data_IF_176008191487
#
_entry.id   IF_176008191487
#
_cell.length_a   1.000
_cell.length_b   1.000
_cell.length_c   1.000
_cell.angle_alpha   90.00
_cell.angle_beta   90.00
_cell.angle_gamma   90.00
#
_symmetry.space_group_name_H-M   'P 1'
#
loop_
_entity.id
_entity.type
_entity.pdbx_description
1 polymer ?
#
# COMPACT_ATOMS: atom_id res chain seq x y z
N UNK A 1 -25.03 -40.14 27.47
CA UNK A 1 -23.86 -39.00 27.86
C UNK A 1 -22.94 -38.37 26.62
N UNK A 2 -22.18 -39.55 26.04
CA UNK A 2 -21.54 -38.83 24.80
C UNK A 2 -22.45 -38.24 23.37
N UNK A 3 -23.41 -38.50 23.39
CA UNK A 3 -24.63 -37.80 22.64
C UNK A 3 -24.95 -36.27 23.23
N UNK A 4 -24.44 -35.51 24.43
CA UNK A 4 -25.09 -34.27 25.15
C UNK A 4 -23.84 -33.63 25.06
N UNK A 5 -22.53 -34.25 24.98
CA UNK A 5 -21.13 -33.56 24.71
C UNK A 5 -21.00 -33.15 23.33
N UNK A 6 -21.84 -34.02 22.20
CA UNK A 6 -21.18 -33.67 20.74
C UNK A 6 -22.36 -32.47 20.70
N UNK A 7 -23.35 -32.53 21.21
CA UNK A 7 -24.44 -31.41 21.09
C UNK A 7 -23.59 -30.20 21.65
N UNK A 8 -23.08 -30.21 22.88
CA UNK A 8 -22.77 -28.85 23.38
C UNK A 8 -21.58 -28.26 22.47
N UNK A 9 -20.55 -29.53 22.13
CA UNK A 9 -19.51 -28.66 21.47
C UNK A 9 -19.88 -28.35 20.31
N UNK A 10 -20.67 -28.89 19.20
CA UNK A 10 -21.34 -28.47 18.39
C UNK A 10 -21.79 -27.04 18.12
N UNK A 11 -23.24 -26.45 19.40
CA UNK A 11 -23.28 -25.03 19.92
C UNK A 11 -22.28 -24.09 20.60
N UNK A 12 -20.98 -24.57 20.87
CA UNK A 12 -19.33 -23.88 21.01
C UNK A 12 -19.11 -23.29 20.07
N UNK A 13 -18.74 -24.36 19.09
CA UNK A 13 -18.47 -23.52 17.53
C UNK A 13 -18.77 -23.02 16.84
N UNK A 14 -20.34 -23.18 16.89
CA UNK A 14 -21.39 -22.16 16.33
C UNK A 14 -21.46 -21.01 16.59
N UNK A 15 -21.65 -20.79 18.24
CA UNK A 15 -21.28 -19.51 18.44
C UNK A 15 -20.22 -18.91 18.42
N UNK A 16 -18.90 -19.44 18.04
CA UNK A 16 -17.83 -19.17 17.73
C UNK A 16 -17.61 -18.41 16.43
N UNK A 17 -18.16 -19.04 15.75
CA UNK A 17 -18.41 -18.68 14.12
C UNK A 17 -19.44 -17.23 13.80
N UNK A 18 -20.52 -17.65 14.79
CA UNK A 18 -21.51 -16.29 14.91
C UNK A 18 -20.77 -14.95 15.08
N UNK A 19 -19.93 -14.89 16.24
CA UNK A 19 -19.25 -14.11 17.43
C UNK A 19 -17.70 -13.50 15.65
N UNK A 20 -17.26 -14.21 15.54
CA UNK A 20 -15.98 -14.05 14.18
C UNK A 20 -17.09 -13.79 13.00
N UNK A 21 -18.14 -13.77 12.60
CA UNK A 21 -19.04 -13.44 11.53
C UNK A 21 -18.57 -11.70 11.18
N UNK A 22 -18.86 -11.16 12.38
CA UNK A 22 -18.53 -9.29 12.18
C UNK A 22 -17.37 -8.93 11.54
N UNK A 23 -16.20 -9.91 12.25
CA UNK A 23 -14.66 -9.62 11.90
C UNK A 23 -14.41 -9.70 10.57
N UNK A 24 -15.06 -11.10 9.99
CA UNK A 24 -15.22 -11.67 8.50
C UNK A 24 -16.03 -10.67 7.76
N UNK A 25 -16.61 -10.60 8.24
CA UNK A 25 -17.69 -9.17 7.07
C UNK A 25 -16.85 -8.36 7.11
N UNK A 26 -16.10 -7.56 8.26
CA UNK A 26 -15.02 -6.55 8.33
C UNK A 26 -13.85 -6.47 6.85
N UNK A 27 -13.46 -7.39 7.04
CA UNK A 27 -12.46 -8.01 6.45
C UNK A 27 -12.76 -8.21 5.16
N UNK A 28 -14.07 -8.87 4.88
CA UNK A 28 -14.56 -8.78 2.71
C UNK A 28 -15.07 -7.91 2.78
N UNK A 29 -15.73 -6.93 3.46
CA UNK A 29 -15.69 -5.37 2.93
C UNK A 29 -14.16 -4.68 2.79
N UNK A 30 -13.70 -4.39 3.66
CA UNK A 30 -11.94 -4.30 3.35
C UNK A 30 -11.59 -4.54 2.02
N UNK A 31 -11.64 -5.70 1.94
CA UNK A 31 -11.60 -6.29 0.44
C UNK A 31 -12.38 -6.17 -0.31
N UNK A 32 -13.56 -5.71 -0.64
CA UNK A 32 -14.30 -5.57 -1.28
C UNK A 32 -13.87 -3.93 -2.10
N UNK A 33 -13.93 -3.40 -0.74
CA UNK A 33 -13.41 -2.16 -0.99
C UNK A 33 -11.99 -1.43 -1.41
N UNK A 34 -11.11 -2.02 -0.98
CA UNK A 34 -9.89 -2.14 -1.79
C UNK A 34 -10.31 -2.38 -3.56
N UNK A 35 -10.75 -3.52 -3.70
CA UNK A 35 -11.14 -4.21 -5.32
C UNK A 35 -12.19 -3.23 -5.84
N UNK A 36 -12.79 -2.45 -5.42
CA UNK A 36 -14.07 -1.78 -5.96
C UNK A 36 -13.01 -0.26 -6.44
N UNK A 37 -11.92 0.17 -5.42
CA UNK A 37 -11.49 1.34 -5.45
C UNK A 37 -10.26 0.70 -7.23
N UNK A 38 -9.72 -0.50 -7.20
CA UNK A 38 -8.56 -0.56 -7.82
C UNK A 38 -9.43 -0.64 -9.13
N UNK A 39 -10.76 -1.19 -9.44
CA UNK A 39 -11.27 -1.10 -10.55
C UNK A 39 -11.57 0.31 -10.77
N UNK A 40 -12.02 1.35 -10.29
CA UNK A 40 -12.36 2.58 -10.27
C UNK A 40 -10.77 3.27 -10.81
N UNK A 41 -9.80 3.21 -10.35
CA UNK A 41 -8.58 3.08 -10.71
C UNK A 41 -7.91 2.82 -12.47
N UNK A 42 -8.19 1.95 -12.89
CA UNK A 42 -8.08 1.22 -14.24
C UNK A 42 -8.75 2.14 -15.24
N UNK A 43 -9.13 3.59 -14.96
CA UNK A 43 -10.07 4.56 -15.66
C UNK A 43 -9.36 5.71 -15.40
N UNK A 44 -8.33 5.84 -14.43
CA UNK A 44 -7.31 7.18 -14.44
C UNK A 44 -6.70 7.46 -15.76
N UNK A 45 -6.72 8.93 -16.11
CA UNK A 45 -5.83 8.83 -16.90
C UNK A 45 -4.68 8.63 -17.15
N UNK A 46 -4.25 8.61 -18.34
CA UNK A 46 -2.55 7.87 -18.46
C UNK A 46 -1.98 9.52 -17.75
N UNK A 47 -1.08 9.33 -16.56
CA UNK A 47 -0.55 10.38 -16.36
C UNK A 47 0.38 11.05 -17.34
N UNK A 48 -0.22 12.26 -17.71
CA UNK A 48 -0.02 13.25 -18.45
C UNK A 48 1.96 13.85 -18.13
N UNK A 49 2.20 13.17 -17.21
CA UNK A 49 3.69 14.12 -16.71
C UNK A 49 4.79 12.47 -17.85
N UNK A 50 5.59 13.28 -18.11
CA UNK A 50 6.75 12.39 -19.23
C UNK A 50 7.41 11.70 -17.89
N UNK A 51 8.02 10.59 -18.11
CA UNK A 51 8.34 9.31 -17.29
C UNK A 51 9.70 9.76 -16.82
N UNK A 52 10.14 10.66 -17.22
CA UNK A 52 11.72 11.40 -16.53
C UNK A 52 11.46 11.94 -15.85
N UNK A 53 10.43 13.10 -15.85
CA UNK A 53 9.88 13.92 -14.65
C UNK A 53 9.52 13.27 -13.32
N UNK A 54 9.06 12.25 -13.97
CA UNK A 54 8.40 11.27 -12.64
C UNK A 54 9.94 10.41 -11.79
N UNK A 55 10.69 10.04 -12.71
CA UNK A 55 11.98 9.84 -12.26
C UNK A 55 13.00 10.53 -11.47
N UNK A 56 12.68 12.05 -12.07
CA UNK A 56 13.70 12.74 -11.73
C UNK A 56 12.50 13.23 -10.18
N UNK A 57 11.78 13.55 -9.89
CA UNK A 57 10.95 13.33 -8.62
C UNK A 57 11.35 12.78 -7.91
N UNK A 58 11.15 11.47 -8.46
CA UNK A 58 11.02 10.13 -7.25
C UNK A 58 12.64 9.95 -6.64
N UNK A 59 13.54 10.75 -7.43
CA UNK A 59 15.07 10.29 -6.61
C UNK A 59 15.05 11.48 -5.51
N UNK A 60 14.96 12.88 -6.55
CA UNK A 60 14.79 13.73 -5.39
C UNK A 60 14.27 13.88 -3.92
N UNK A 61 12.99 13.41 -4.34
CA UNK A 61 12.06 13.02 -2.94
C UNK A 61 12.88 11.90 -2.30
N UNK A 62 13.11 11.12 -2.80
CA UNK A 62 13.51 9.46 -1.81
C UNK A 62 15.37 10.00 -1.79
N UNK A 63 16.25 10.74 -1.83
CA UNK A 63 16.97 11.81 -1.10
C UNK A 63 16.72 11.67 -0.16
N UNK A 64 15.84 13.08 -0.07
CA UNK A 64 15.26 13.53 1.20
C UNK A 64 14.32 12.70 2.15
N UNK A 65 14.11 11.68 1.68
CA UNK A 65 13.29 10.98 2.56
C UNK A 65 14.68 10.13 3.34
N UNK A 66 15.58 9.50 2.87
CA UNK A 66 16.69 8.44 3.36
C UNK A 66 17.59 9.51 3.97
N UNK A 67 17.46 10.51 3.80
CA UNK A 67 18.49 11.64 4.31
C UNK A 67 17.57 12.90 4.51
N UNK A 68 16.84 12.63 5.70
CA UNK A 68 16.24 14.08 6.19
C UNK A 68 17.44 15.09 6.34
N UNK A 69 17.39 16.28 6.39
CA UNK A 69 18.26 17.45 7.12
C UNK A 69 17.74 17.77 8.60
N UNK A 70 18.86 17.45 9.06
CA UNK A 70 19.05 17.81 10.59
C UNK A 70 18.19 18.81 10.92
N UNK A 71 17.38 18.76 11.89
CA UNK A 71 16.53 19.54 12.24
C UNK A 71 14.82 19.56 11.94
N UNK A 72 15.04 18.76 10.69
CA UNK A 72 13.59 18.60 10.28
C UNK A 72 12.63 18.33 11.13
N UNK A 73 11.13 19.29 10.99
CA UNK A 73 9.92 18.99 11.72
C UNK A 73 9.63 17.28 11.21
N UNK A 74 9.05 16.63 12.49
CA UNK A 74 8.35 15.48 11.78
C UNK A 74 7.10 15.85 10.83
N UNK A 75 6.13 16.91 10.95
CA UNK A 75 5.47 17.47 9.93
C UNK A 75 5.95 17.67 8.71
N UNK A 76 7.32 18.07 8.84
CA UNK A 76 8.30 18.58 7.20
C UNK A 76 8.44 16.97 6.34
N UNK A 77 8.87 15.80 7.21
CA UNK A 77 9.52 14.67 7.43
C UNK A 77 8.15 13.57 6.67
N UNK A 78 7.17 13.92 7.52
CA UNK A 78 6.00 12.82 6.80
C UNK A 78 5.32 13.93 5.91
N UNK A 79 5.59 14.81 5.43
CA UNK A 79 4.87 15.44 4.18
C UNK A 79 5.91 15.28 3.06
N UNK A 80 7.40 14.96 3.29
CA UNK A 80 8.17 14.19 2.49
C UNK A 80 7.84 13.03 2.07
N UNK A 81 7.54 12.07 3.01
CA UNK A 81 6.99 10.45 2.89
C UNK A 81 5.52 10.29 2.00
N UNK A 82 5.07 11.13 2.36
CA UNK A 82 3.74 11.09 1.55
C UNK A 82 4.05 11.97 0.01
N UNK A 83 4.79 12.33 -0.17
CA UNK A 83 4.72 12.92 -1.62
C UNK A 83 5.92 11.72 -2.38
N UNK A 84 6.78 11.32 -1.30
CA UNK A 84 7.52 9.73 -2.16
C UNK A 84 6.88 9.21 -2.69
N UNK A 85 5.83 8.48 -1.80
CA UNK A 85 5.08 7.76 -2.18
C UNK A 85 3.80 7.66 -2.83
N UNK A 86 3.59 9.27 -2.85
CA UNK A 86 2.69 9.77 -4.25
C UNK A 86 3.02 9.30 -5.57
N UNK A 87 4.35 9.89 -5.87
CA UNK A 87 5.55 9.96 -6.83
C UNK A 87 5.63 8.64 -7.38
N UNK A 88 6.15 7.66 -6.36
CA UNK A 88 6.15 6.05 -6.36
C UNK A 88 5.19 5.45 -7.23
N UNK A 89 3.40 5.88 -6.74
CA UNK A 89 2.15 5.20 -7.18
C UNK A 89 2.06 6.13 -8.56
N UNK A 90 2.44 7.29 -8.85
CA UNK A 90 2.61 8.02 -10.50
C UNK A 90 3.06 6.94 -11.58
N UNK A 91 4.59 6.86 -10.99
CA UNK A 91 5.48 6.22 -11.92
C UNK A 91 4.86 4.00 -12.07
N UNK A 92 4.39 4.05 -10.62
CA UNK A 92 3.56 2.78 -11.09
C UNK A 92 2.62 2.56 -12.01
N UNK A 93 1.75 4.11 -12.12
CA UNK A 93 0.43 4.21 -12.56
C UNK A 93 0.98 3.96 -14.47
N UNK A 94 2.19 4.70 -14.68
CA UNK A 94 2.32 4.80 -15.87
C UNK A 94 3.01 3.71 -16.43
N UNK A 95 3.72 2.78 -15.85
CA UNK A 95 4.37 1.85 -16.51
C UNK A 95 2.87 0.71 -15.98
N UNK A 96 2.10 0.94 -15.51
CA UNK A 96 1.24 -0.21 -15.67
C UNK A 96 1.36 -1.11 -14.20
N UNK A 97 2.71 -1.00 -13.05
CA UNK A 97 2.95 -1.92 -12.16
C UNK A 97 1.22 -1.45 -10.86
N UNK A 98 1.27 -2.91 -10.19
CA UNK A 98 0.11 -2.78 -9.31
C UNK A 98 0.28 -2.08 -8.05
N UNK A 99 0.17 -1.78 -6.91
CA UNK A 99 0.66 -1.07 -5.81
C UNK A 99 -0.51 -0.75 -4.77
N UNK A 100 -0.33 -0.86 -3.43
CA UNK A 100 -0.82 -0.62 -2.60
C UNK A 100 -0.57 1.00 -1.05
N UNK A 101 0.28 1.63 -2.08
CA UNK A 101 0.66 2.72 -1.62
C UNK A 101 -0.20 3.92 -1.08
N UNK A 102 -1.45 3.90 -1.27
CA UNK A 102 -2.09 4.83 -1.30
C UNK A 102 -3.50 4.29 -0.59
N UNK A 103 -3.45 2.95 -0.14
CA UNK A 103 -4.09 2.02 0.34
C UNK A 103 -4.10 1.67 1.99
N UNK A 104 -2.52 1.42 2.02
CA UNK A 104 -1.83 1.12 3.25
C UNK A 104 -2.02 1.96 4.10
N UNK A 105 -2.62 1.69 5.94
CA UNK A 105 -2.03 2.93 6.76
C UNK A 105 -0.32 3.53 7.05
N UNK A 106 0.05 4.39 7.65
CA UNK A 106 1.07 4.08 7.91
C UNK A 106 1.43 3.63 8.84
N UNK A 107 2.65 2.69 9.07
CA UNK A 107 3.53 1.77 9.13
C UNK A 107 4.08 0.52 8.57
N UNK A 108 4.61 -0.41 8.49
CA UNK A 108 5.26 -1.58 8.55
C UNK A 108 4.88 -2.17 7.59
N UNK A 109 4.12 -2.02 6.96
CA UNK A 109 2.93 -2.71 6.01
C UNK A 109 3.19 -1.90 4.67
N UNK A 110 3.37 -0.46 5.06
CA UNK A 110 3.00 0.56 3.95
C UNK A 110 5.05 0.87 3.58
N UNK A 111 5.56 0.56 4.36
CA UNK A 111 6.86 0.54 4.20
C UNK A 111 7.80 -0.47 3.54
N UNK A 112 6.64 -2.07 3.43
CA UNK A 112 7.64 -2.83 3.11
C UNK A 112 6.89 -2.96 1.86
N UNK A 113 5.45 -1.90 1.35
CA UNK A 113 5.06 -2.03 0.17
C UNK A 113 6.20 -0.79 -0.89
N UNK A 114 6.41 -0.04 -0.24
CA UNK A 114 7.27 1.37 -0.79
C UNK A 114 8.67 0.55 -1.25
N UNK A 115 9.17 -0.44 -0.09
CA UNK A 115 10.59 -1.19 -0.99
C UNK A 115 10.10 -1.91 -2.40
N UNK A 116 8.99 -2.75 -2.29
CA UNK A 116 8.39 -3.49 -2.91
C UNK A 116 8.27 -2.81 -4.42
N UNK A 117 7.65 -1.58 -4.15
CA UNK A 117 7.06 -0.61 -5.20
C UNK A 117 8.42 -0.29 -5.85
N UNK A 118 9.79 0.10 -4.98
CA UNK A 118 10.63 0.98 -5.77
C UNK A 118 11.46 -0.36 -6.30
N UNK A 119 11.69 -1.43 -5.91
CA UNK A 119 12.20 -2.59 -6.70
C UNK A 119 11.45 -3.10 -7.95
N UNK A 120 10.32 -2.70 -8.37
CA UNK A 120 9.49 -3.14 -9.55
C UNK A 120 9.82 -2.03 -10.27
N UNK A 121 10.08 -0.80 -9.71
CA UNK A 121 10.23 0.36 -10.67
C UNK A 121 11.54 0.36 -11.30
N UNK A 122 12.71 0.04 -10.66
CA UNK A 122 13.90 -0.15 -11.03
C UNK A 122 13.99 -1.62 -11.56
N UNK A 123 13.54 -2.31 -11.51
CA UNK A 123 13.52 -3.81 -12.64
C UNK A 123 12.80 -3.24 -13.90
N UNK A 124 12.30 -2.15 -13.76
CA UNK A 124 10.85 -1.54 -15.26
C UNK A 124 11.97 -0.77 -15.33
N UNK A 125 13.30 -0.15 -15.41
CA UNK A 125 14.10 0.47 -16.11
C UNK A 125 14.36 2.21 -15.17
N UNK A 126 13.20 2.11 -14.45
CA UNK A 126 13.48 3.34 -13.67
C UNK A 126 14.13 3.29 -12.29
N UNK A 127 15.18 4.09 -12.66
CA UNK A 127 16.49 4.08 -11.64
C UNK A 127 16.02 5.18 -10.56
N UNK A 128 15.99 4.93 -9.53
CA UNK A 128 15.60 5.27 -8.25
C UNK A 128 16.88 6.12 -7.51
N UNK A 129 18.05 5.29 -8.02
CA UNK A 129 19.09 6.27 -7.07
C UNK A 129 19.64 7.10 -8.05
N UNK A 130 20.75 8.31 -8.03
CA UNK A 130 21.76 8.96 -8.90
C UNK A 130 22.70 7.69 -9.33
N UNK A 131 22.83 7.63 -10.11
CA UNK A 131 23.94 6.98 -10.46
C UNK A 131 25.01 7.92 -10.52
N UNK A 132 25.81 6.69 -9.22
CA UNK A 132 27.39 7.59 -9.25
C UNK A 132 28.34 7.80 -10.30
#
# INVERSE_FOLDING_TARGET
>A
MLKVLLLWAGCAVIAVIIRCAPLWRAVWRLGLSVHTRWEGRRRLPISTRPIEAIAQDARRLGRRFREPPRGVSFAKFEGTRRAYDKVLAEGCLALGIEHLLDVLPPGTELDAERRRVEWRLYSAGLHLDDAA
#
